data_IF_977917581354
#
_entry.id   IF_977917581354
#
_cell.length_a   1.000
_cell.length_b   1.000
_cell.length_c   1.000
_cell.angle_alpha   90.00
_cell.angle_beta   90.00
_cell.angle_gamma   90.00
#
_symmetry.space_group_name_H-M   'P 1'
#
loop_
_entity.id
_entity.type
_entity.pdbx_description
1 polymer ?
#
# COMPACT_ATOMS: atom_id res chain seq x y z
N UNK A 1 -4.23 53.43 4.72
CA UNK A 1 -5.51 53.17 5.74
C UNK A 1 -6.06 51.72 5.38
N UNK A 2 -6.12 50.79 5.80
CA UNK A 2 -6.81 49.50 6.14
C UNK A 2 -7.18 49.05 4.90
N UNK A 3 -6.45 47.71 3.98
CA UNK A 3 -6.79 46.81 3.30
C UNK A 3 -7.77 45.48 4.28
N UNK A 4 -7.93 46.05 5.71
CA UNK A 4 -8.52 44.90 6.36
C UNK A 4 -10.47 44.94 6.66
N UNK A 5 -10.65 46.31 5.83
CA UNK A 5 -12.15 46.64 5.55
C UNK A 5 -13.09 45.78 4.52
N UNK A 6 -12.18 45.71 3.31
CA UNK A 6 -12.68 44.38 2.22
C UNK A 6 -12.47 43.12 2.75
N UNK A 7 -11.95 42.30 3.67
CA UNK A 7 -12.31 41.08 3.77
C UNK A 7 -13.17 41.31 4.85
N UNK A 8 -13.78 41.91 5.19
CA UNK A 8 -15.32 42.37 6.49
C UNK A 8 -16.18 41.84 5.35
N UNK A 9 -16.10 42.70 4.45
CA UNK A 9 -17.82 42.67 3.38
C UNK A 9 -17.70 41.27 2.43
N UNK A 10 -16.65 41.15 2.12
CA UNK A 10 -17.19 39.22 1.51
C UNK A 10 -16.91 38.22 2.45
N UNK A 11 -16.47 38.45 3.37
CA UNK A 11 -17.03 37.36 4.44
C UNK A 11 -18.29 37.76 5.16
N UNK A 12 -18.81 38.85 4.55
CA UNK A 12 -20.04 38.99 5.06
C UNK A 12 -21.35 38.70 3.98
N UNK A 13 -21.26 38.28 2.83
CA UNK A 13 -22.16 37.65 1.35
C UNK A 13 -21.92 36.11 1.80
N UNK A 14 -20.58 35.47 2.26
CA UNK A 14 -20.49 33.87 2.48
C UNK A 14 -21.12 33.93 4.09
N UNK A 15 -20.88 34.61 5.03
CA UNK A 15 -21.43 34.51 6.26
C UNK A 15 -22.81 34.63 6.12
N UNK A 16 -23.08 35.36 5.48
CA UNK A 16 -24.89 35.46 4.82
C UNK A 16 -25.16 34.23 4.00
N UNK A 17 -24.98 33.77 3.01
CA UNK A 17 -25.00 32.78 2.29
C UNK A 17 -24.88 30.64 3.38
N UNK A 18 -24.56 31.40 4.24
CA UNK A 18 -23.92 30.38 5.80
C UNK A 18 -24.98 30.54 6.60
N UNK A 19 -25.23 31.10 7.17
CA UNK A 19 -26.04 31.44 7.81
C UNK A 19 -27.83 31.61 7.41
N UNK A 20 -28.09 31.70 6.30
CA UNK A 20 -29.26 31.83 5.56
C UNK A 20 -29.32 30.00 5.43
N UNK A 21 -28.54 29.63 5.53
CA UNK A 21 -28.44 27.92 4.99
C UNK A 21 -28.13 26.91 6.73
N UNK A 22 -27.94 27.78 7.61
CA UNK A 22 -27.44 27.22 9.09
C UNK A 22 -28.93 27.41 10.00
N UNK A 23 -29.74 28.68 9.40
CA UNK A 23 -31.32 29.33 10.26
C UNK A 23 -32.29 28.47 9.22
N UNK A 24 -32.06 27.78 8.66
CA UNK A 24 -32.74 26.54 7.54
C UNK A 24 -32.79 25.51 8.70
N UNK A 25 -31.94 25.33 9.79
CA UNK A 25 -31.88 23.81 10.13
C UNK A 25 -32.91 24.05 11.97
N UNK A 26 -33.97 23.52 11.59
CA UNK A 26 -34.42 23.99 13.50
C UNK A 26 -33.90 22.81 14.05
N UNK A 27 -33.69 23.34 15.40
CA UNK A 27 -32.81 22.48 16.56
C UNK A 27 -33.91 21.48 16.53
N UNK A 28 -32.91 20.10 16.73
CA UNK A 28 -33.68 19.05 17.49
C UNK A 28 -33.28 19.07 18.76
N UNK A 29 -34.74 20.08 19.98
CA UNK A 29 -34.58 19.51 21.37
C UNK A 29 -34.87 18.43 21.33
N UNK A 30 -34.24 17.55 21.90
CA UNK A 30 -34.32 16.43 22.74
C UNK A 30 -35.54 16.76 23.83
N UNK A 31 -36.84 15.89 23.36
CA UNK A 31 -37.98 16.41 24.46
C UNK A 31 -37.71 14.49 24.80
N UNK A 32 -37.29 14.35 25.96
CA UNK A 32 -37.30 12.90 26.68
C UNK A 32 -38.79 13.13 27.37
N UNK A 33 -39.93 12.51 27.00
CA UNK A 33 -41.05 12.11 27.69
C UNK A 33 -40.33 10.74 28.25
N UNK A 34 -40.53 11.05 29.93
CA UNK A 34 -40.87 9.79 30.30
C UNK A 34 -42.06 9.48 30.87
N UNK A 35 -42.79 8.45 30.34
CA UNK A 35 -44.31 7.60 30.80
C UNK A 35 -44.06 6.48 31.15
N UNK A 36 -44.66 5.53 32.35
CA UNK A 36 -44.41 4.73 32.96
C UNK A 36 -45.22 3.38 32.13
N UNK A 37 -44.57 2.64 32.64
CA UNK A 37 -44.93 1.01 32.85
C UNK A 37 -46.24 0.47 33.67
N UNK A 38 -47.12 0.24 32.64
CA UNK A 38 -47.97 -1.08 33.78
C UNK A 38 -49.01 -1.07 32.22
N UNK A 39 -49.10 -2.94 32.46
CA UNK A 39 -50.16 -3.48 32.61
C UNK A 39 -50.56 -4.38 31.51
N UNK A 40 -50.23 -5.92 31.66
CA UNK A 40 -50.99 -6.89 31.62
C UNK A 40 -52.38 -6.72 30.79
N UNK A 41 -52.06 -7.55 29.48
CA UNK A 41 -53.28 -8.69 29.27
C UNK A 41 -53.05 -9.57 28.29
N UNK A 42 -53.36 -10.79 28.26
CA UNK A 42 -53.25 -11.97 27.72
C UNK A 42 -54.36 -11.93 26.69
N UNK A 43 -54.43 -12.57 25.90
CA UNK A 43 -55.43 -13.90 24.93
C UNK A 43 -55.96 -13.71 23.60
N UNK A 44 -55.29 -14.73 22.91
CA UNK A 44 -56.02 -15.54 21.58
C UNK A 44 -56.41 -15.23 20.57
N UNK A 45 -55.89 -15.34 19.26
CA UNK A 45 -56.33 -16.59 18.42
C UNK A 45 -57.45 -15.95 17.43
N UNK A 46 -56.95 -16.24 16.37
CA UNK A 46 -57.65 -16.83 14.96
C UNK A 46 -58.05 -16.32 14.04
N UNK A 47 -57.94 -16.37 12.81
CA UNK A 47 -58.24 -16.37 11.41
C UNK A 47 -58.01 -14.80 10.43
N UNK A 48 -57.37 -15.52 8.97
CA UNK A 48 -57.20 -14.36 8.09
C UNK A 48 -58.68 -14.80 7.56
N UNK A 49 -58.98 -14.36 6.24
CA UNK A 49 -58.67 -13.14 5.24
C UNK A 49 -59.03 -11.86 5.44
N UNK A 50 -58.87 -10.83 4.87
CA UNK A 50 -59.03 -10.14 3.65
C UNK A 50 -58.12 -8.85 3.43
N UNK A 51 -57.88 -8.78 2.09
CA UNK A 51 -57.24 -7.66 1.23
C UNK A 51 -57.78 -6.04 1.81
N UNK A 52 -56.44 -4.93 2.66
CA UNK A 52 -56.47 -3.79 2.58
C UNK A 52 -55.07 -3.66 1.82
N UNK A 53 -55.13 -2.66 0.56
CA UNK A 53 -54.46 -1.58 -0.25
C UNK A 53 -54.23 -0.53 1.25
N UNK A 54 -53.05 -0.66 1.77
CA UNK A 54 -52.54 0.95 1.93
C UNK A 54 -51.52 1.28 1.38
N UNK A 55 -51.96 2.18 0.41
CA UNK A 55 -51.05 3.14 0.22
C UNK A 55 -50.29 3.70 0.95
N UNK A 56 -49.16 4.01 1.24
CA UNK A 56 -48.19 4.61 2.12
C UNK A 56 -47.63 5.85 1.32
N UNK A 57 -48.35 6.78 1.66
CA UNK A 57 -47.84 7.85 0.92
C UNK A 57 -46.17 8.40 0.85
N UNK A 58 -45.47 8.52 0.53
CA UNK A 58 -44.28 9.11 0.45
C UNK A 58 -43.81 10.29 1.07
N UNK A 59 -44.03 10.56 2.31
CA UNK A 59 -44.19 11.80 2.97
C UNK A 59 -42.72 12.71 2.63
N UNK A 60 -43.09 13.82 1.97
CA UNK A 60 -42.57 15.03 1.84
C UNK A 60 -41.11 15.74 2.15
N UNK A 61 -40.17 14.56 2.63
CA UNK A 61 -38.68 14.73 2.71
C UNK A 61 -38.36 15.36 1.15
N UNK A 62 -38.41 15.05 0.48
CA UNK A 62 -37.89 15.35 -0.86
C UNK A 62 -37.62 17.00 -1.19
N UNK A 63 -39.11 17.34 -1.49
CA UNK A 63 -39.09 18.83 -1.40
C UNK A 63 -38.54 20.28 -1.06
N UNK A 64 -37.96 19.74 0.08
CA UNK A 64 -37.21 20.81 1.04
C UNK A 64 -35.68 20.58 0.94
N UNK A 65 -35.26 19.41 0.70
CA UNK A 65 -34.02 18.87 -0.14
C UNK A 65 -33.47 20.07 -1.39
N UNK A 66 -34.59 19.93 -2.06
CA UNK A 66 -34.28 20.46 -3.63
C UNK A 66 -34.37 21.50 -3.36
N UNK A 67 -34.64 22.61 -3.26
CA UNK A 67 -34.24 24.13 -2.47
C UNK A 67 -32.98 24.34 -1.84
N UNK A 68 -32.56 24.15 -0.96
CA UNK A 68 -31.65 23.90 -0.57
C UNK A 68 -30.31 23.83 -1.51
N UNK A 69 -30.12 23.18 -2.09
CA UNK A 69 -29.21 22.39 -3.39
C UNK A 69 -29.48 23.50 -4.45
N UNK A 70 -30.40 23.74 -4.77
CA UNK A 70 -30.81 24.97 -5.98
C UNK A 70 -29.79 26.19 -5.22
N UNK A 71 -29.71 26.67 -4.23
CA UNK A 71 -29.29 27.73 -3.35
C UNK A 71 -27.64 28.05 -3.37
N UNK A 72 -27.55 26.41 -3.03
CA UNK A 72 -25.55 26.21 -3.37
C UNK A 72 -25.07 26.42 -4.76
N UNK A 73 -25.99 25.59 -6.09
CA UNK A 73 -25.54 25.45 -7.42
C UNK A 73 -25.81 27.33 -8.00
N UNK A 74 -26.63 28.36 -7.28
CA UNK A 74 -26.13 29.85 -7.59
C UNK A 74 -25.12 30.49 -6.80
N UNK A 75 -24.98 29.83 -5.51
CA UNK A 75 -23.72 30.56 -5.08
C UNK A 75 -22.75 29.98 -5.97
N UNK A 76 -22.51 28.83 -6.33
CA UNK A 76 -21.48 28.69 -7.15
C UNK A 76 -21.28 29.36 -8.75
N UNK A 77 -22.34 29.48 -9.10
CA UNK A 77 -22.31 29.88 -10.47
C UNK A 77 -22.02 31.66 -9.93
N UNK A 78 -22.21 31.94 -8.97
CA UNK A 78 -22.20 33.45 -8.62
C UNK A 78 -20.57 33.75 -8.25
N UNK A 79 -19.75 32.51 -7.79
CA UNK A 79 -18.47 32.61 -7.21
C UNK A 79 -17.49 32.67 -8.51
N UNK A 80 -18.03 32.48 -9.85
CA UNK A 80 -17.41 32.26 -11.15
C UNK A 80 -17.15 34.15 -11.68
N UNK A 81 -17.91 34.45 -10.97
CA UNK A 81 -18.07 35.98 -11.76
C UNK A 81 -17.61 37.13 -11.05
N UNK A 82 -17.19 36.53 -9.73
CA UNK A 82 -16.05 37.41 -8.72
C UNK A 82 -14.77 37.48 -8.95
N UNK A 83 -14.22 38.84 -8.67
CA UNK A 83 -12.98 38.78 -9.19
C UNK A 83 -11.88 38.68 -7.71
N UNK A 84 -12.17 37.41 -7.24
CA UNK A 84 -11.68 36.70 -6.10
C UNK A 84 -9.98 36.45 -6.87
N UNK A 85 -8.88 36.92 -6.43
CA UNK A 85 -7.85 35.93 -6.21
C UNK A 85 -7.55 34.71 -6.05
N UNK A 86 -6.61 33.77 -6.35
CA UNK A 86 -6.46 32.23 -6.48
C UNK A 86 -7.11 31.88 -4.99
N UNK A 87 -6.00 32.12 -4.27
CA UNK A 87 -6.36 32.10 -2.79
C UNK A 87 -7.65 32.02 -2.11
N UNK A 88 -8.02 33.21 -2.17
CA UNK A 88 -9.55 33.73 -1.91
C UNK A 88 -10.86 33.02 -2.61
N UNK A 89 -10.36 32.46 -3.80
CA UNK A 89 -11.32 31.61 -4.42
C UNK A 89 -11.59 30.19 -4.38
N UNK A 90 -10.19 29.73 -3.89
CA UNK A 90 -10.27 28.83 -3.26
C UNK A 90 -11.07 28.32 -2.60
N UNK A 91 -10.68 29.35 -0.75
CA UNK A 91 -11.09 29.33 0.13
C UNK A 91 -12.52 29.72 0.07
N UNK A 92 -13.26 30.23 -0.75
CA UNK A 92 -14.76 30.57 -0.76
C UNK A 92 -14.93 29.09 -1.62
N UNK A 93 -14.61 28.53 -2.60
CA UNK A 93 -14.84 26.94 -3.09
C UNK A 93 -15.21 25.84 -2.21
N UNK A 94 -13.98 25.73 -1.37
CA UNK A 94 -13.73 25.00 -0.65
C UNK A 94 -14.88 24.90 0.82
N UNK A 95 -15.12 25.88 1.15
CA UNK A 95 -16.29 26.46 2.06
C UNK A 95 -17.63 26.02 1.97
N UNK A 96 -17.81 26.49 0.30
CA UNK A 96 -18.98 26.53 -0.44
C UNK A 96 -19.26 24.92 -0.14
N UNK A 97 -18.05 24.51 -1.16
CA UNK A 97 -18.58 22.46 -0.86
C UNK A 97 -18.48 22.03 0.17
N UNK A 98 -17.68 22.28 1.57
CA UNK A 98 -17.80 21.65 2.69
C UNK A 98 -19.60 21.33 2.94
N UNK A 99 -20.31 22.92 2.66
CA UNK A 99 -21.70 23.35 3.25
C UNK A 99 -22.22 22.59 2.02
N UNK A 100 -21.98 22.59 1.41
CA UNK A 100 -23.03 21.67 0.00
C UNK A 100 -23.08 19.84 0.31
N UNK A 101 -21.91 19.72 0.38
CA UNK A 101 -21.54 18.47 0.72
C UNK A 101 -22.70 17.24 1.29
N UNK A 102 -22.84 18.31 2.71
CA UNK A 102 -24.02 17.94 3.79
C UNK A 102 -25.45 18.06 3.38
N UNK A 103 -25.27 18.25 2.59
CA UNK A 103 -26.95 18.75 2.00
C UNK A 103 -27.69 17.59 0.73
N UNK A 104 -26.17 17.72 -0.11
CA UNK A 104 -26.53 17.09 -1.98
C UNK A 104 -24.85 17.06 -2.40
N UNK A 105 -24.36 15.74 -1.55
CA UNK A 105 -22.99 15.05 -1.95
C UNK A 105 -22.83 15.67 -3.16
N UNK A 106 -24.11 14.53 -4.33
CA UNK A 106 -23.89 14.19 -6.02
C UNK A 106 -23.78 16.12 -6.65
N UNK A 107 -24.57 16.51 -6.03
CA UNK A 107 -24.48 18.21 -6.41
C UNK A 107 -22.95 18.63 -6.16
N UNK A 108 -22.33 18.58 -4.84
CA UNK A 108 -21.19 19.37 -4.86
C UNK A 108 -20.22 18.24 -5.88
N UNK A 109 -20.78 16.95 -5.54
CA UNK A 109 -19.34 16.24 -6.34
C UNK A 109 -19.39 16.76 -8.06
N UNK A 110 -20.40 16.85 -8.67
CA UNK A 110 -20.97 17.71 -9.94
C UNK A 110 -20.19 18.68 -9.95
N UNK A 111 -20.17 20.02 -8.65
CA UNK A 111 -19.78 21.13 -8.97
C UNK A 111 -18.07 21.31 -9.28
N UNK A 112 -17.81 20.21 -8.30
CA UNK A 112 -16.49 19.90 -8.38
C UNK A 112 -15.89 19.91 -9.73
N UNK A 113 -16.60 18.53 -10.30
CA UNK A 113 -15.87 18.13 -11.77
C UNK A 113 -16.15 19.05 -12.73
N UNK A 114 -17.14 20.32 -12.38
CA UNK A 114 -17.58 20.29 -13.55
C UNK A 114 -16.87 21.81 -13.71
N UNK A 115 -15.90 22.25 -12.91
CA UNK A 115 -14.95 23.21 -13.06
C UNK A 115 -13.64 22.76 -13.59
N UNK A 116 -13.71 22.88 -15.03
CA UNK A 116 -12.16 22.50 -15.53
C UNK A 116 -11.52 23.70 -15.11
N UNK A 117 -11.06 23.89 -14.20
CA UNK A 117 -9.55 24.71 -13.52
C UNK A 117 -9.78 26.37 -13.98
N UNK A 118 -10.56 27.07 -13.92
CA UNK A 118 -9.96 28.51 -14.59
C UNK A 118 -8.63 29.47 -14.39
N UNK A 119 -7.77 28.30 -14.26
CA UNK A 119 -6.50 29.13 -14.48
C UNK A 119 -6.02 28.25 -15.72
N UNK A 120 -4.63 29.13 -16.29
CA UNK A 120 -3.92 28.10 -17.47
C UNK A 120 -2.81 27.43 -16.74
N UNK A 121 -2.53 27.29 -15.50
CA UNK A 121 -1.95 26.27 -14.54
C UNK A 121 -2.54 25.09 -13.83
N UNK A 122 -2.63 24.43 -13.78
CA UNK A 122 -3.32 22.84 -13.45
C UNK A 122 -2.00 23.22 -12.63
N UNK A 123 -2.07 23.88 -11.59
CA UNK A 123 -1.78 23.98 -9.89
C UNK A 123 -1.97 22.59 -9.41
N UNK A 124 -1.13 21.58 -9.08
CA UNK A 124 -2.14 20.36 -7.88
C UNK A 124 -2.10 20.05 -6.88
N UNK A 125 -1.59 21.86 -6.05
CA UNK A 125 -2.10 22.27 -5.16
C UNK A 125 -3.64 22.54 -4.75
N UNK A 126 -4.15 23.43 -5.75
CA UNK A 126 -5.62 23.72 -5.98
C UNK A 126 -6.82 22.42 -6.13
N UNK A 127 -6.60 21.26 -6.48
CA UNK A 127 -7.24 20.22 -6.70
C UNK A 127 -7.10 19.94 -5.08
N UNK A 128 -6.11 19.27 -4.33
CA UNK A 128 -6.21 18.93 -3.58
C UNK A 128 -6.89 19.91 -2.25
N UNK A 129 -6.68 20.73 -2.30
CA UNK A 129 -7.29 22.01 -1.40
C UNK A 129 -9.07 22.00 -1.56
N UNK A 130 -9.52 21.75 -2.43
CA UNK A 130 -10.89 21.51 -2.62
C UNK A 130 -11.19 19.99 -2.55
N UNK A 131 -10.15 19.15 -2.71
CA UNK A 131 -11.06 17.97 -2.08
C UNK A 131 -10.83 17.80 -0.82
N UNK A 132 -9.74 18.51 0.15
CA UNK A 132 -10.45 18.41 1.47
C UNK A 132 -11.91 19.19 2.07
N UNK A 133 -12.76 19.31 1.27
CA UNK A 133 -13.58 20.40 1.32
C UNK A 133 -14.90 18.71 1.50
N UNK A 134 -14.01 17.92 0.86
CA UNK A 134 -15.17 16.71 1.32
C UNK A 134 -14.78 16.08 2.45
N UNK A 135 -13.85 16.16 2.80
CA UNK A 135 -13.34 15.37 4.21
C UNK A 135 -14.42 15.02 5.39
N UNK A 136 -14.90 16.32 5.90
CA UNK A 136 -15.73 15.92 6.75
C UNK A 136 -17.36 14.83 6.45
N UNK A 137 -17.64 14.76 5.68
CA UNK A 137 -18.59 14.16 4.39
C UNK A 137 -18.11 12.47 4.59
N UNK A 138 -17.18 12.25 4.34
CA UNK A 138 -16.35 11.38 3.71
C UNK A 138 -16.09 10.66 5.28
N UNK A 139 -15.78 11.57 6.10
CA UNK A 139 -15.73 10.89 7.45
C UNK A 139 -16.88 10.69 8.50
N UNK A 140 -18.14 11.03 8.07
CA UNK A 140 -19.11 11.21 8.74
C UNK A 140 -20.06 10.12 7.96
N UNK A 141 -19.85 9.73 6.92
CA UNK A 141 -20.52 8.82 5.94
C UNK A 141 -20.22 8.16 4.97
N UNK A 142 -19.16 7.41 5.32
CA UNK A 142 -18.69 6.79 4.12
C UNK A 142 -18.91 5.44 3.34
N UNK A 143 -20.39 5.13 3.52
CA UNK A 143 -20.78 4.11 2.81
C UNK A 143 -21.65 5.01 1.85
N UNK A 144 -22.68 5.86 2.18
CA UNK A 144 -23.16 6.73 1.29
C UNK A 144 -22.09 7.77 0.21
N UNK A 145 -21.22 8.08 0.55
CA UNK A 145 -19.99 8.76 0.07
C UNK A 145 -19.67 7.84 -0.78
N UNK A 146 -19.58 6.76 -0.65
CA UNK A 146 -18.65 6.08 -1.43
C UNK A 146 -19.54 5.61 -2.76
N UNK A 147 -21.04 5.21 -1.98
CA UNK A 147 -21.43 5.49 -3.41
C UNK A 147 -22.07 6.04 -3.92
N UNK A 148 -21.56 7.48 -3.85
CA UNK A 148 -22.05 8.72 -4.69
C UNK A 148 -20.31 8.67 -5.62
N UNK A 149 -19.24 8.43 -4.87
CA UNK A 149 -18.11 8.65 -5.88
C UNK A 149 -18.08 7.60 -6.77
N UNK A 150 -18.49 6.20 -6.37
CA UNK A 150 -18.38 5.03 -7.63
C UNK A 150 -19.13 5.01 -8.45
N UNK A 151 -20.44 5.97 -8.44
CA UNK A 151 -21.54 6.27 -9.85
C UNK A 151 -20.49 7.38 -10.70
N UNK A 152 -19.43 7.66 -10.33
CA UNK A 152 -18.63 8.56 -11.38
C UNK A 152 -17.50 8.41 -11.46
N UNK A 153 -16.79 7.63 -12.76
CA UNK A 153 -15.33 7.80 -12.20
C UNK A 153 -14.60 8.34 -12.16
N UNK A 154 -14.52 9.63 -12.65
CA UNK A 154 -13.63 10.75 -12.73
C UNK A 154 -14.05 11.21 -11.58
N UNK A 155 -15.41 11.04 -10.69
CA UNK A 155 -14.95 11.60 -8.86
C UNK A 155 -14.02 10.79 -8.25
N UNK A 156 -14.42 9.27 -8.40
CA UNK A 156 -13.27 8.42 -7.92
C UNK A 156 -12.24 7.88 -7.95
N UNK A 157 -11.64 8.69 -9.56
CA UNK A 157 -10.33 8.97 -9.91
C UNK A 157 -9.48 9.98 -8.73
N UNK A 158 -10.30 10.58 -8.79
CA UNK A 158 -9.95 12.52 -8.62
C UNK A 158 -9.97 12.58 -6.89
N UNK A 159 -11.20 11.47 -5.88
CA UNK A 159 -11.29 11.67 -4.60
C UNK A 159 -10.98 10.40 -3.85
N UNK A 160 -10.99 9.64 -4.27
CA UNK A 160 -10.91 8.01 -3.39
C UNK A 160 -9.78 8.24 -2.71
N UNK A 161 -8.53 9.20 -2.49
CA UNK A 161 -7.59 9.52 -1.89
C UNK A 161 -8.23 9.90 -0.85
N UNK A 162 -8.65 10.89 -0.98
CA UNK A 162 -9.00 11.85 -0.33
C UNK A 162 -10.48 11.10 1.10
N UNK A 163 -11.21 10.45 -0.38
CA UNK A 163 -11.92 9.53 0.44
C UNK A 163 -11.59 8.56 1.59
N UNK A 164 -10.56 7.55 1.08
CA UNK A 164 -9.62 7.00 1.66
C UNK A 164 -8.89 7.62 3.19
N UNK A 165 -8.26 8.51 2.77
CA UNK A 165 -8.18 9.51 4.03
C UNK A 165 -8.73 9.64 5.28
N UNK A 166 -10.16 9.47 5.10
CA UNK A 166 -11.03 9.79 6.32
C UNK A 166 -12.12 9.04 6.26
N UNK A 167 -12.58 8.13 5.69
CA UNK A 167 -13.18 6.71 5.72
C UNK A 167 -12.56 6.00 6.78
N UNK A 168 -11.28 5.93 6.37
CA UNK A 168 -10.87 4.45 6.19
C UNK A 168 -10.86 4.38 8.19
N UNK A 169 -10.09 5.31 8.93
CA UNK A 169 -10.04 5.20 10.38
C UNK A 169 -11.94 5.32 10.81
N UNK A 170 -12.58 5.54 10.18
CA UNK A 170 -13.76 6.05 11.22
C UNK A 170 -14.47 4.34 10.58
N UNK A 171 -14.62 3.58 9.84
CA UNK A 171 -15.35 2.17 9.10
C UNK A 171 -14.36 1.53 8.70
N UNK A 172 -13.33 0.88 9.21
CA UNK A 172 -12.26 0.17 8.50
C UNK A 172 -13.08 -1.15 8.12
N UNK A 173 -14.23 -1.18 8.70
CA UNK A 173 -14.67 -2.82 8.53
C UNK A 173 -15.32 -2.83 6.97
N UNK A 174 -16.30 -1.18 7.04
CA UNK A 174 -17.11 -1.16 5.37
C UNK A 174 -15.77 -0.98 4.19
N UNK A 175 -14.77 0.02 4.59
CA UNK A 175 -13.43 0.08 3.66
C UNK A 175 -13.01 -1.67 3.36
N UNK A 176 -12.59 -2.05 4.26
CA UNK A 176 -12.15 -3.51 3.81
C UNK A 176 -13.57 -4.08 3.12
N UNK A 177 -14.34 -4.54 3.31
CA UNK A 177 -15.35 -4.58 2.31
C UNK A 177 -15.18 -4.42 0.66
N UNK A 178 -14.76 -3.02 0.59
CA UNK A 178 -15.36 -2.05 -0.68
C UNK A 178 -13.82 -2.48 -1.55
N UNK A 179 -12.67 -2.97 -0.77
CA UNK A 179 -11.53 -2.81 -1.19
C UNK A 179 -10.94 -2.90 -2.42
N UNK A 180 -11.95 -4.05 -3.29
CA UNK A 180 -11.41 -4.66 -4.78
C UNK A 180 -12.35 -2.96 -5.52
N UNK A 181 -13.02 -2.35 -5.13
CA UNK A 181 -13.46 -1.52 -6.06
C UNK A 181 -12.66 0.11 -5.64
N UNK A 182 -12.08 -0.40 -4.65
CA UNK A 182 -11.06 0.94 -4.46
C UNK A 182 -9.99 1.25 -5.72
N UNK A 183 -9.44 2.22 -6.26
CA UNK A 183 -8.60 2.00 -7.14
C UNK A 183 -7.56 1.44 -6.67
N UNK A 184 -6.63 0.82 -7.58
CA UNK A 184 -5.58 0.20 -6.84
C UNK A 184 -4.61 0.84 -6.68
N UNK A 185 -4.22 2.24 -6.36
CA UNK A 185 -3.37 3.07 -5.95
C UNK A 185 -3.21 3.61 -4.96
N UNK A 186 -5.08 3.51 -4.59
CA UNK A 186 -5.39 3.58 -3.19
C UNK A 186 -5.44 2.90 -2.09
N UNK A 187 -5.51 1.29 -2.66
CA UNK A 187 -5.65 0.07 -1.63
C UNK A 187 -4.72 -0.23 -0.92
N UNK A 188 -3.56 0.47 -0.85
CA UNK A 188 -2.50 0.26 -0.11
C UNK A 188 -2.40 1.42 1.23
N UNK A 189 -2.87 2.75 0.40
CA UNK A 189 -3.23 3.38 2.11
C UNK A 189 -4.58 3.31 2.53
N UNK A 190 -5.53 2.39 1.87
CA UNK A 190 -6.70 2.16 2.92
C UNK A 190 -6.14 1.34 3.76
N UNK A 191 -5.21 0.03 3.35
CA UNK A 191 -5.01 -0.74 4.49
C UNK A 191 -4.14 -0.10 5.39
N UNK A 192 -3.49 0.65 4.81
CA UNK A 192 -1.88 1.36 6.04
C UNK A 192 -3.53 2.00 6.72
N UNK A 193 -3.88 2.85 6.33
CA UNK A 193 -4.63 3.27 7.52
C UNK A 193 -5.89 2.96 8.47
N UNK A 194 -6.62 1.51 8.17
CA UNK A 194 -6.99 0.36 8.62
C UNK A 194 -5.83 -0.29 9.88
N UNK A 195 -4.54 -0.33 9.20
CA UNK A 195 -3.67 -0.86 10.10
C UNK A 195 -2.78 0.12 10.86
N UNK A 196 -3.03 0.78 10.61
CA UNK A 196 -2.10 2.21 11.45
C UNK A 196 -1.97 2.07 13.05
N UNK A 197 -0.46 1.99 13.39
CA UNK A 197 -0.57 2.24 14.99
C UNK A 197 -1.77 3.04 15.57
N UNK A 198 -1.22 4.38 15.09
CA UNK A 198 -2.34 5.62 15.34
C UNK A 198 -3.89 5.15 15.31
N UNK A 199 -4.38 4.09 14.77
CA UNK A 199 -5.74 3.67 14.84
C UNK A 199 -6.24 3.04 16.16
N UNK A 200 -7.48 3.57 17.07
CA UNK A 200 -7.20 3.02 18.24
C UNK A 200 -8.35 1.69 18.04
N UNK A 201 -7.65 0.60 17.55
CA UNK A 201 -8.10 -0.81 17.29
C UNK A 201 -7.95 -1.82 18.48
N UNK A 202 -9.10 -2.64 18.97
CA UNK A 202 -8.85 -3.13 20.26
C UNK A 202 -8.40 -4.62 19.28
N UNK A 203 -7.15 -5.23 20.28
CA UNK A 203 -6.98 -6.46 19.56
C UNK A 203 -7.71 -7.64 19.12
N UNK A 204 -8.93 -7.21 19.03
CA UNK A 204 -10.01 -8.32 19.01
C UNK A 204 -10.72 -7.84 17.58
N UNK A 205 -10.99 -6.66 17.33
CA UNK A 205 -10.69 -5.69 16.44
C UNK A 205 -10.36 -6.13 15.11
N UNK A 206 -8.60 -5.85 16.03
CA UNK A 206 -8.00 -6.18 14.55
C UNK A 206 -7.56 -7.23 14.33
N UNK A 207 -8.09 -8.63 15.03
CA UNK A 207 -7.39 -9.55 14.75
C UNK A 207 -8.92 -10.10 13.79
N UNK A 208 -10.21 -9.34 13.93
CA UNK A 208 -11.30 -10.20 12.82
C UNK A 208 -11.12 -8.89 11.46
N UNK A 209 -10.52 -8.07 11.26
CA UNK A 209 -10.31 -7.18 10.40
C UNK A 209 -9.32 -7.61 9.42
N UNK A 210 -8.07 -8.42 10.48
CA UNK A 210 -6.44 -8.89 9.65
C UNK A 210 -7.43 -10.19 9.22
N UNK A 211 -8.48 -11.07 9.44
CA UNK A 211 -8.81 -12.10 9.51
C UNK A 211 -9.58 -11.87 8.09
N UNK A 212 -10.33 -10.91 7.80
CA UNK A 212 -11.86 -10.48 6.77
C UNK A 212 -10.39 -10.22 5.67
N UNK A 213 -9.65 -9.92 5.79
CA UNK A 213 -8.43 -8.90 4.53
C UNK A 213 -7.91 -10.14 3.98
N UNK A 214 -7.33 -11.29 5.07
CA UNK A 214 -6.80 -12.60 4.53
C UNK A 214 -8.07 -12.88 3.82
N UNK A 215 -9.39 -12.75 3.72
CA UNK A 215 -10.04 -13.38 2.65
C UNK A 215 -10.27 -12.39 1.19
N UNK A 216 -9.72 -11.64 1.31
CA UNK A 216 -9.58 -11.10 0.14
C UNK A 216 -8.65 -10.86 -0.73
N UNK A 217 -9.20 -11.25 -2.35
CA UNK A 217 -7.87 -11.61 -3.45
C UNK A 217 -7.29 -12.86 -3.40
N UNK A 218 -6.24 -12.78 -4.12
CA UNK A 218 -5.60 -14.46 -3.97
C UNK A 218 -4.51 -14.48 -3.21
N UNK A 219 -4.02 -15.74 -2.43
CA UNK A 219 -3.32 -16.25 -1.93
C UNK A 219 -2.22 -15.39 -1.75
N UNK A 220 -1.20 -15.19 -2.83
CA UNK A 220 -0.34 -14.34 -2.48
C UNK A 220 -0.45 -12.96 -2.36
N UNK A 221 -1.61 -12.55 -2.56
CA UNK A 221 -1.67 -10.76 -2.32
C UNK A 221 -2.01 -10.75 -1.04
N UNK A 222 -3.35 -11.97 -0.45
CA UNK A 222 -3.06 -11.80 0.85
C UNK A 222 -2.14 -11.91 1.67
N UNK A 223 -0.86 -12.81 1.34
CA UNK A 223 0.18 -13.31 1.63
C UNK A 223 1.12 -11.68 1.99
N UNK A 224 1.18 -11.10 0.61
CA UNK A 224 2.02 -9.73 0.70
C UNK A 224 1.63 -8.69 1.39
N UNK A 225 0.21 -8.67 1.40
CA UNK A 225 -0.49 -7.69 2.03
C UNK A 225 -0.31 -7.64 3.71
N UNK A 226 -0.42 -8.75 4.03
CA UNK A 226 -0.48 -9.14 5.99
C UNK A 226 1.20 -9.13 6.11
N UNK A 227 2.31 -9.26 5.23
CA UNK A 227 3.64 -8.86 5.34
C UNK A 227 3.90 -7.51 5.24
N UNK A 228 3.36 -6.71 4.89
CA UNK A 228 3.13 -5.45 4.46
C UNK A 228 2.54 -4.75 6.06
N UNK A 229 1.40 -5.25 6.33
CA UNK A 229 0.97 -4.70 7.87
C UNK A 229 2.12 -4.98 8.93
N UNK A 230 2.35 -6.50 8.80
CA UNK A 230 2.83 -6.83 9.78
C UNK A 230 4.25 -5.68 10.26
N UNK A 231 5.11 -5.37 8.80
CA UNK A 231 6.27 -4.60 9.11
C UNK A 231 6.34 -3.59 9.53
N UNK A 232 5.30 -2.98 9.89
CA UNK A 232 4.34 -1.43 10.67
C UNK A 232 4.04 -2.06 12.15
N UNK A 233 3.67 -3.22 11.72
CA UNK A 233 2.68 -3.21 13.63
C UNK A 233 3.39 -4.73 13.74
N UNK A 234 4.40 -4.49 14.47
CA UNK A 234 5.03 -6.18 15.09
C UNK A 234 4.44 -6.86 16.02
N UNK A 235 4.16 -8.18 15.89
CA UNK A 235 3.63 -8.82 16.85
C UNK A 235 4.24 -9.06 17.81
N UNK A 236 3.55 -8.74 19.09
CA UNK A 236 4.64 -9.10 20.67
C UNK A 236 4.21 -10.25 20.93
N UNK A 237 4.04 -11.75 20.42
CA UNK A 237 3.06 -12.69 20.76
C UNK A 237 5.01 -13.21 20.71
N UNK A 238 4.72 -14.36 21.46
CA UNK A 238 6.33 -15.23 20.91
C UNK A 238 5.96 -16.61 19.71
N UNK A 239 7.12 -16.54 18.94
CA UNK A 239 6.68 -17.37 17.75
C UNK A 239 6.02 -18.70 18.04
N UNK A 240 7.10 -19.21 19.38
CA UNK A 240 6.48 -20.76 19.58
C UNK A 240 4.61 -20.94 19.99
N UNK A 241 4.22 -19.59 20.63
CA UNK A 241 2.66 -19.54 20.82
C UNK A 241 2.04 -19.09 19.40
N UNK A 242 2.75 -18.27 18.58
CA UNK A 242 2.04 -18.28 17.22
C UNK A 242 1.88 -19.88 16.35
N UNK A 243 3.01 -20.34 15.98
CA UNK A 243 3.19 -21.56 15.41
C UNK A 243 2.02 -22.44 16.13
N UNK A 244 1.95 -22.73 17.21
CA UNK A 244 1.29 -24.01 18.23
C UNK A 244 -0.46 -23.40 17.65
N UNK A 245 -0.79 -22.45 17.60
CA UNK A 245 -2.09 -21.78 17.31
C UNK A 245 -2.54 -22.06 16.07
N UNK A 246 -1.85 -21.77 15.07
CA UNK A 246 -2.14 -22.04 13.80
C UNK A 246 -1.56 -23.46 13.48
N UNK A 247 -1.35 -24.19 13.98
CA UNK A 247 -1.28 -25.94 13.88
C UNK A 247 -2.65 -26.19 14.15
N UNK A 248 -3.19 -25.33 15.08
CA UNK A 248 -4.57 -26.24 15.14
C UNK A 248 -5.99 -25.24 14.49
N UNK A 249 -4.94 -24.79 13.56
CA UNK A 249 -6.28 -24.21 12.76
C UNK A 249 -5.98 -24.62 11.67
N UNK A 250 -7.60 -24.71 10.63
CA UNK A 250 -7.52 -25.37 9.45
C UNK A 250 -7.37 -24.47 8.05
N UNK A 251 -6.72 -25.05 7.17
CA UNK A 251 -6.27 -23.99 5.80
C UNK A 251 -7.32 -22.88 5.65
N UNK A 252 -6.99 -21.75 6.08
CA UNK A 252 -7.56 -20.95 5.61
C UNK A 252 -7.41 -19.29 6.25
N UNK A 253 -7.62 -18.33 5.88
CA UNK A 253 -7.60 -17.05 6.26
C UNK A 253 -6.79 -16.75 7.29
N UNK A 254 -7.63 -17.34 8.91
CA UNK A 254 -7.13 -17.17 9.86
C UNK A 254 -5.97 -18.09 10.06
N UNK A 255 -5.84 -18.98 9.62
CA UNK A 255 -4.39 -19.43 9.75
C UNK A 255 -3.26 -18.94 8.99
N UNK A 256 -3.43 -18.43 7.91
CA UNK A 256 -2.68 -17.62 7.08
C UNK A 256 -2.10 -16.12 7.95
N UNK A 257 -2.94 -15.74 8.36
CA UNK A 257 -2.71 -14.62 9.64
C UNK A 257 -2.08 -14.90 10.73
N UNK A 258 -1.88 -15.92 11.29
CA UNK A 258 -1.31 -16.08 12.02
C UNK A 258 0.23 -16.93 11.66
N UNK A 259 0.25 -17.56 10.17
CA UNK A 259 1.47 -17.33 9.71
C UNK A 259 1.84 -16.02 9.36
N UNK A 260 1.29 -15.47 8.98
CA UNK A 260 2.16 -14.18 8.81
C UNK A 260 2.58 -12.90 10.23
N UNK A 261 1.75 -13.25 11.17
CA UNK A 261 2.71 -13.26 12.43
C UNK A 261 3.55 -13.47 12.98
N UNK A 262 3.47 -14.99 13.24
CA UNK A 262 4.68 -16.00 13.39
C UNK A 262 6.22 -15.19 12.83
N UNK A 263 5.85 -15.07 11.02
CA UNK A 263 7.20 -14.71 10.48
C UNK A 263 7.55 -13.42 11.10
N UNK A 264 6.10 -12.76 10.85
CA UNK A 264 6.62 -11.22 11.92
C UNK A 264 7.75 -11.01 12.99
N UNK A 265 7.11 -11.87 14.07
CA UNK A 265 7.59 -12.32 15.55
C UNK A 265 8.95 -12.91 15.90
N UNK A 266 9.74 -13.17 14.41
CA UNK A 266 10.79 -14.10 13.99
C UNK A 266 11.87 -13.05 13.83
N UNK A 267 11.31 -11.61 13.04
CA UNK A 267 12.57 -10.24 12.68
C UNK A 267 13.39 -10.43 13.65
N UNK A 268 13.23 -10.10 14.46
CA UNK A 268 14.72 -9.97 15.99
C UNK A 268 14.82 -10.78 16.97
N UNK A 269 15.35 -12.42 16.20
CA UNK A 269 15.56 -13.25 16.90
C UNK A 269 17.04 -13.46 16.71
N UNK A 270 17.69 -14.02 17.31
CA UNK A 270 19.24 -14.45 16.99
C UNK A 270 19.07 -15.55 15.77
N UNK A 271 20.07 -15.83 15.05
CA UNK A 271 19.82 -17.31 13.96
C UNK A 271 19.67 -18.45 14.84
N UNK A 272 20.31 -18.50 16.12
CA UNK A 272 20.24 -19.86 16.18
C UNK A 272 18.25 -19.96 16.92
N UNK A 273 17.95 -18.88 17.23
CA UNK A 273 16.70 -19.08 17.72
C UNK A 273 15.74 -19.54 16.75
N UNK A 274 16.12 -18.79 15.48
CA UNK A 274 15.54 -19.32 14.49
C UNK A 274 15.05 -20.14 13.70
N UNK A 275 16.80 -21.42 13.89
CA UNK A 275 16.61 -22.62 13.32
C UNK A 275 15.64 -23.56 14.42
N UNK A 276 15.80 -23.05 15.48
CA UNK A 276 14.79 -23.68 16.63
C UNK A 276 13.27 -23.76 16.88
N UNK A 277 12.77 -22.64 16.25
CA UNK A 277 12.10 -22.22 15.76
C UNK A 277 10.93 -22.28 14.81
N UNK A 278 11.72 -22.81 13.42
CA UNK A 278 11.69 -23.12 12.18
C UNK A 278 11.36 -24.67 12.14
N UNK A 279 12.62 -25.74 13.10
CA UNK A 279 12.15 -26.90 13.06
C UNK A 279 10.78 -27.55 13.67
N UNK A 280 9.83 -26.66 14.12
CA UNK A 280 8.53 -26.81 14.82
C UNK A 280 7.79 -26.51 13.70
N UNK A 281 8.14 -26.30 12.79
CA UNK A 281 6.62 -25.94 11.28
C UNK A 281 6.40 -27.33 10.97
N UNK A 282 5.49 -27.88 10.79
CA UNK A 282 4.84 -28.78 9.57
C UNK A 282 5.59 -29.04 8.33
N UNK A 283 5.76 -29.92 7.81
CA UNK A 283 6.41 -29.96 6.08
C UNK A 283 5.48 -29.43 5.53
N UNK A 284 3.91 -29.44 5.86
CA UNK A 284 3.64 -28.98 5.02
C UNK A 284 3.22 -27.28 4.80
N UNK A 285 3.16 -26.77 5.46
CA UNK A 285 3.61 -25.60 5.37
C UNK A 285 4.68 -24.63 5.55
N UNK A 286 6.37 -25.30 5.52
CA UNK A 286 7.26 -24.63 5.11
C UNK A 286 6.98 -24.12 3.87
N UNK A 287 6.68 -24.16 3.22
CA UNK A 287 6.78 -23.54 1.64
C UNK A 287 5.75 -22.06 1.71
N UNK A 288 4.82 -22.08 2.41
CA UNK A 288 4.01 -20.75 2.84
C UNK A 288 4.86 -20.26 4.12
N UNK A 289 5.39 -21.14 5.29
CA UNK A 289 6.08 -19.96 6.21
C UNK A 289 7.27 -19.47 5.38
N UNK A 290 7.74 -20.37 4.37
CA UNK A 290 9.33 -19.21 3.95
C UNK A 290 9.20 -18.43 3.10
N UNK A 291 7.83 -18.12 2.22
CA UNK A 291 7.22 -16.74 1.96
C UNK A 291 7.11 -15.70 2.32
N UNK A 292 6.01 -16.01 3.89
CA UNK A 292 5.59 -14.88 4.68
C UNK A 292 7.03 -14.29 4.92
N UNK A 293 7.82 -15.11 5.70
CA UNK A 293 9.57 -15.22 6.57
C UNK A 293 10.04 -13.83 5.40
N UNK A 294 10.17 -14.50 3.93
CA UNK A 294 10.96 -13.98 3.13
C UNK A 294 10.61 -12.64 2.71
N UNK A 295 8.91 -11.96 2.84
CA UNK A 295 8.68 -10.99 2.31
C UNK A 295 9.00 -9.99 3.78
N UNK A 296 9.11 -10.55 4.83
CA UNK A 296 9.02 -9.55 6.18
C UNK A 296 10.34 -9.69 6.40
N UNK A 297 11.42 -10.24 6.40
CA UNK A 297 12.77 -10.04 6.37
C UNK A 297 13.22 -8.54 5.68
N UNK A 298 14.07 -7.65 6.38
CA UNK A 298 14.46 -6.83 5.56
C UNK A 298 15.98 -6.49 5.47
N UNK A 299 17.35 -6.15 5.10
CA UNK A 299 18.48 -5.67 5.09
C UNK A 299 18.94 -5.63 6.19
N UNK A 300 18.69 -5.46 7.79
CA UNK A 300 18.87 -5.00 9.08
C UNK A 300 18.20 -6.61 9.68
N UNK A 301 17.70 -7.67 9.35
CA UNK A 301 17.37 -8.78 10.33
C UNK A 301 18.27 -9.69 9.96
N UNK A 302 19.31 -10.14 11.10
CA UNK A 302 20.00 -11.54 10.82
C UNK A 302 19.66 -12.29 10.69
N UNK A 303 18.26 -12.78 9.93
CA UNK A 303 17.46 -13.72 9.61
C UNK A 303 17.29 -13.95 8.24
N UNK A 304 17.88 -12.84 7.70
CA UNK A 304 17.79 -12.29 5.79
C UNK A 304 18.16 -13.69 5.08
N UNK A 305 19.30 -14.21 5.70
CA UNK A 305 20.60 -14.99 4.92
C UNK A 305 19.09 -16.50 4.98
N UNK A 306 18.64 -16.72 6.31
CA UNK A 306 18.08 -18.02 6.74
C UNK A 306 16.72 -18.08 5.81
N UNK A 307 16.18 -16.82 5.77
CA UNK A 307 15.27 -16.26 5.23
C UNK A 307 14.80 -17.03 3.54
N UNK A 308 16.10 -16.66 3.06
CA UNK A 308 16.68 -17.25 1.74
C UNK A 308 16.46 -18.45 1.50
N UNK A 309 17.67 -18.98 2.28
CA UNK A 309 17.75 -20.69 2.36
C UNK A 309 16.37 -21.41 2.30
N UNK A 310 15.56 -21.00 3.29
CA UNK A 310 14.17 -21.71 3.40
C UNK A 310 13.63 -21.50 2.15
N UNK A 311 13.46 -20.05 1.78
CA UNK A 311 12.95 -20.43 0.66
C UNK A 311 13.39 -20.94 -0.72
N UNK A 312 14.52 -21.22 -0.78
CA UNK A 312 15.22 -22.11 -1.50
C UNK A 312 14.87 -23.82 -1.68
N UNK A 313 15.13 -24.01 -0.72
CA UNK A 313 14.84 -25.10 0.20
C UNK A 313 13.16 -25.66 -0.37
N UNK A 314 12.26 -24.91 0.02
CA UNK A 314 11.09 -24.88 -0.13
C UNK A 314 10.22 -24.87 -1.91
N UNK A 315 11.12 -25.11 -2.79
CA UNK A 315 11.37 -24.34 -4.09
C UNK A 315 10.59 -22.97 -4.39
N UNK A 316 10.23 -22.20 -3.94
CA UNK A 316 9.77 -21.03 -3.78
C UNK A 316 10.11 -19.89 -4.32
N UNK A 317 11.04 -20.20 -5.85
CA UNK A 317 11.13 -19.15 -6.93
C UNK A 317 10.97 -17.95 -6.89
N UNK A 318 9.45 -18.00 -7.23
CA UNK A 318 8.65 -17.24 -7.62
C UNK A 318 8.60 -15.24 -6.85
N UNK A 319 9.03 -15.86 -5.55
CA UNK A 319 9.30 -14.62 -4.49
C UNK A 319 10.79 -14.25 -4.96
N UNK A 320 11.52 -14.40 -5.13
CA UNK A 320 12.63 -13.62 -5.74
C UNK A 320 12.59 -12.61 -6.44
N UNK A 321 11.97 -12.96 -7.44
CA UNK A 321 11.40 -11.62 -8.78
C UNK A 321 10.43 -10.73 -7.66
N UNK A 322 10.11 -10.93 -7.03
CA UNK A 322 8.56 -10.27 -6.32
C UNK A 322 9.29 -9.66 -5.17
N UNK A 323 9.84 -10.19 -4.41
CA UNK A 323 10.44 -9.20 -3.15
C UNK A 323 12.31 -8.94 -3.37
N UNK A 324 12.82 -8.51 -4.59
CA UNK A 324 14.14 -8.28 -4.81
C UNK A 324 14.61 -8.33 -4.10
N UNK A 325 15.01 -9.53 -4.14
CA UNK A 325 16.01 -10.08 -3.08
C UNK A 325 17.51 -9.38 -2.89
N UNK A 326 17.80 -9.52 -4.29
CA UNK A 326 19.24 -8.45 -4.44
C UNK A 326 18.96 -7.32 -4.04
N UNK A 327 17.84 -6.60 -4.14
CA UNK A 327 17.95 -4.93 -3.80
C UNK A 327 18.16 -5.36 -1.62
N UNK A 328 17.23 -6.13 -1.68
CA UNK A 328 17.80 -6.91 0.27
C UNK A 328 18.97 -7.26 0.43
N UNK A 329 19.66 -7.40 -0.17
CA UNK A 329 20.93 -7.77 -0.04
C UNK A 329 22.33 -6.88 0.39
N UNK A 330 21.79 -6.00 -0.73
CA UNK A 330 22.85 -4.65 -1.08
C UNK A 330 23.12 -4.24 0.07
N UNK A 331 22.32 -3.76 0.93
CA UNK A 331 22.77 -2.93 2.72
C UNK A 331 22.43 -3.94 4.20
N UNK A 332 23.12 -5.35 3.51
CA UNK A 332 22.70 -6.46 4.55
C UNK A 332 24.46 -6.30 5.27
N UNK A 333 24.28 -6.59 6.17
CA UNK A 333 25.14 -5.81 7.38
C UNK A 333 26.43 -7.25 7.40
N UNK A 334 26.74 -8.09 6.95
CA UNK A 334 27.65 -9.46 6.93
C UNK A 334 29.00 -9.70 6.58
N UNK A 335 29.78 -10.33 6.88
CA UNK A 335 30.99 -11.21 6.48
C UNK A 335 30.92 -10.94 4.99
N UNK A 336 31.62 -10.54 4.13
CA UNK A 336 31.71 -10.45 2.82
C UNK A 336 32.21 -11.87 1.86
N UNK A 337 33.07 -12.15 2.86
CA UNK A 337 33.71 -13.12 2.32
C UNK A 337 32.75 -14.82 3.04
N UNK A 338 31.93 -14.88 3.94
CA UNK A 338 31.24 -15.57 4.36
C UNK A 338 29.96 -15.25 3.71
N UNK A 339 29.32 -14.31 2.72
CA UNK A 339 28.15 -14.01 1.97
C UNK A 339 28.42 -14.52 0.63
N UNK A 340 29.87 -14.75 0.31
CA UNK A 340 29.95 -15.06 -1.21
C UNK A 340 30.62 -16.45 -1.02
N UNK A 341 31.23 -17.60 0.15
CA UNK A 341 31.13 -18.89 0.44
C UNK A 341 29.74 -19.21 0.33
N UNK A 342 28.61 -18.49 1.08
CA UNK A 342 27.24 -18.72 0.94
C UNK A 342 26.39 -18.45 0.12
N UNK A 343 26.65 -17.82 -1.59
CA UNK A 343 26.24 -17.77 -2.85
C UNK A 343 26.92 -19.30 -3.11
N UNK A 344 27.42 -20.00 -3.29
CA UNK A 344 27.75 -21.08 -3.91
C UNK A 344 27.10 -22.72 -3.40
N UNK A 345 26.55 -22.06 -2.44
CA UNK A 345 25.42 -23.04 -2.47
C UNK A 345 24.12 -22.97 -2.87
N UNK A 346 23.82 -21.89 -4.03
CA UNK A 346 22.45 -21.82 -4.83
C UNK A 346 22.69 -22.97 -5.85
N UNK A 347 21.55 -23.35 -6.35
CA UNK A 347 21.51 -24.27 -7.93
C UNK A 347 21.13 -23.28 -8.71
N UNK A 348 21.72 -23.36 -9.46
CA UNK A 348 21.73 -22.85 -11.26
C UNK A 348 20.57 -22.69 -11.40
N UNK A 349 19.92 -21.20 -11.34
CA UNK A 349 19.22 -20.92 -11.89
C UNK A 349 19.02 -19.71 -12.46
N UNK A 350 17.43 -18.74 -12.91
CA UNK A 350 17.88 -17.44 -13.44
C UNK A 350 17.58 -16.54 -12.08
N UNK A 351 16.68 -17.17 -11.39
CA UNK A 351 16.18 -16.40 -9.93
C UNK A 351 17.40 -16.36 -8.97
N UNK A 352 18.13 -17.17 -8.80
CA UNK A 352 19.09 -16.66 -7.96
C UNK A 352 20.43 -16.21 -8.63
N UNK A 353 20.53 -15.62 -10.15
CA UNK A 353 21.32 -15.42 -11.20
C UNK A 353 22.24 -13.61 -10.12
N UNK A 354 20.82 -13.32 -10.10
CA UNK A 354 21.14 -11.28 -9.29
C UNK A 354 21.53 -11.47 -8.23
N UNK A 355 21.11 -12.81 -7.43
CA UNK A 355 21.24 -12.76 -5.84
C UNK A 355 23.03 -13.10 -5.39
N UNK A 356 23.20 -14.07 -6.48
CA UNK A 356 24.97 -15.05 -6.40
C UNK A 356 25.77 -13.60 -6.91
N UNK A 357 25.55 -13.13 -8.06
CA UNK A 357 26.12 -11.74 -8.40
C UNK A 357 26.85 -10.82 -7.39
N UNK A 358 25.55 -10.49 -6.80
CA UNK A 358 25.65 -9.16 -5.95
C UNK A 358 26.85 -9.97 -4.87
N UNK A 359 26.29 -10.99 -4.25
CA UNK A 359 26.80 -11.68 -2.81
C UNK A 359 28.47 -11.96 -3.23
N UNK A 360 28.92 -12.12 -4.30
CA UNK A 360 30.41 -12.35 -4.85
C UNK A 360 30.78 -10.80 -4.96
N UNK A 361 30.06 -10.24 -5.20
CA UNK A 361 30.52 -9.03 -6.03
C UNK A 361 32.13 -8.08 -5.40
N UNK A 362 31.81 -8.19 -4.10
CA UNK A 362 32.34 -6.84 -3.64
C UNK A 362 34.08 -7.76 -3.31
N UNK A 363 34.06 -8.91 -2.93
CA UNK A 363 35.19 -10.12 -3.16
C UNK A 363 35.89 -10.12 -4.50
N UNK A 364 34.88 -10.12 -5.76
CA UNK A 364 35.51 -9.75 -7.05
C UNK A 364 36.77 -8.35 -6.90
N UNK A 365 35.79 -7.29 -6.77
CA UNK A 365 36.00 -5.86 -7.30
C UNK A 365 37.00 -5.33 -6.19
N UNK A 366 36.69 -5.76 -4.92
CA UNK A 366 38.49 -5.24 -3.69
C UNK A 366 39.64 -5.86 -4.01
N UNK A 367 39.24 -7.02 -4.47
CA UNK A 367 41.34 -7.62 -4.86
C UNK A 367 40.60 -8.86 -5.93
N UNK A 368 40.92 -8.37 -7.64
CA UNK A 368 40.70 -9.00 -8.67
C UNK A 368 41.42 -9.92 -8.97
N UNK A 369 42.22 -9.78 -7.96
CA UNK A 369 43.29 -10.77 -8.58
C UNK A 369 43.15 -12.06 -7.23
N UNK A 370 43.00 -11.89 -5.91
CA UNK A 370 42.77 -12.90 -4.99
C UNK A 370 41.11 -13.63 -5.97
N UNK A 371 40.16 -12.71 -6.14
CA UNK A 371 38.93 -13.21 -6.87
C UNK A 371 39.05 -14.07 -7.70
N UNK A 372 39.71 -14.03 -8.85
CA UNK A 372 39.98 -15.18 -9.54
C UNK A 372 40.54 -16.06 -9.41
N UNK A 373 41.37 -16.08 -8.55
CA UNK A 373 42.41 -16.87 -7.58
C UNK A 373 40.91 -17.77 -7.15
N UNK A 374 40.48 -17.35 -6.69
CA UNK A 374 39.09 -18.34 -5.74
C UNK A 374 37.97 -18.70 -6.96
N UNK A 375 37.86 -17.89 -7.64
CA UNK A 375 36.98 -18.57 -9.00
C UNK A 375 37.67 -19.90 -9.17
N UNK A 376 39.09 -19.90 -10.11
CA UNK A 376 39.68 -20.83 -10.45
C UNK A 376 39.96 -22.21 -9.08
N UNK A 377 40.10 -22.16 -7.96
CA UNK A 377 39.66 -23.33 -7.39
C UNK A 377 38.31 -23.82 -7.46
N UNK A 378 37.46 -23.60 -8.23
CA UNK A 378 35.75 -23.36 -8.15
C UNK A 378 36.17 -24.77 -9.71
N UNK A 379 35.11 -25.95 -9.71
CA UNK A 379 35.52 -26.73 -11.61
C UNK A 379 35.03 -26.35 -12.22
N UNK A 380 36.19 -26.45 -13.25
CA UNK A 380 35.95 -25.84 -14.68
C UNK A 380 34.17 -26.45 -15.14
N UNK A 381 33.43 -25.22 -15.70
CA UNK A 381 32.21 -25.47 -16.47
C UNK A 381 31.06 -25.45 -15.06
N UNK A 382 31.26 -25.52 -14.07
CA UNK A 382 30.47 -25.44 -12.89
C UNK A 382 30.22 -24.00 -13.03
N UNK A 383 28.25 -23.59 -12.80
CA UNK A 383 27.71 -22.23 -13.13
C UNK A 383 28.31 -21.33 -12.30
N UNK A 384 28.78 -21.43 -10.85
CA UNK A 384 29.33 -20.25 -10.07
C UNK A 384 30.22 -19.97 -10.46
N UNK A 385 31.78 -20.67 -10.89
CA UNK A 385 33.07 -19.77 -11.58
C UNK A 385 32.56 -19.67 -12.95
N UNK A 386 31.69 -20.17 -13.88
CA UNK A 386 31.33 -19.66 -14.69
C UNK A 386 30.58 -17.88 -15.22
N UNK A 387 29.34 -17.80 -14.17
CA UNK A 387 29.15 -16.44 -13.59
C UNK A 387 29.70 -15.88 -13.10
N UNK A 388 30.83 -16.32 -12.24
CA UNK A 388 31.54 -15.08 -11.08
C UNK A 388 33.04 -14.93 -12.11
N UNK A 389 33.00 -15.72 -13.74
CA UNK A 389 33.47 -15.22 -13.91
C UNK A 389 33.50 -13.65 -15.42
N UNK A 390 31.92 -14.16 -15.47
CA UNK A 390 30.95 -12.69 -15.80
C UNK A 390 31.24 -11.63 -15.06
N UNK A 391 31.20 -11.77 -13.76
CA UNK A 391 31.29 -10.66 -12.80
C UNK A 391 32.47 -10.08 -12.44
N UNK A 392 33.43 -11.23 -12.66
CA UNK A 392 34.98 -10.18 -12.48
C UNK A 392 34.80 -9.28 -14.02
N UNK A 393 34.65 -9.83 -15.12
CA UNK A 393 34.63 -9.31 -16.35
C UNK A 393 33.64 -7.81 -16.01
N UNK A 394 33.08 -7.87 -16.11
CA UNK A 394 32.02 -6.32 -15.22
C UNK A 394 32.73 -5.81 -14.21
N UNK A 395 33.14 -6.26 -13.23
CA UNK A 395 34.46 -5.18 -12.77
C UNK A 395 35.20 -4.81 -12.95
N UNK A 396 36.04 -5.72 -13.69
CA UNK A 396 37.64 -5.02 -14.00
C UNK A 396 37.16 -3.69 -15.49
N UNK A 397 36.39 -4.43 -16.22
CA UNK A 397 35.69 -2.68 -16.94
C UNK A 397 35.04 -1.96 -16.55
N UNK A 398 34.43 -1.99 -15.73
CA UNK A 398 33.57 -0.51 -15.18
C UNK A 398 33.89 0.01 -13.82
N UNK A 399 34.40 -0.74 -13.17
CA UNK A 399 35.02 -0.40 -11.62
C UNK A 399 36.35 0.45 -12.31
N UNK A 400 37.68 -0.46 -13.10
CA UNK A 400 38.85 -0.38 -13.33
C UNK A 400 39.24 0.05 -14.41
N UNK A 401 38.17 -0.22 -15.90
CA UNK A 401 39.17 0.34 -17.07
C UNK A 401 39.77 -0.83 -17.19
N UNK A 402 40.10 -2.31 -16.95
CA UNK A 402 40.88 -3.10 -17.15
C UNK A 402 40.67 -4.12 -18.37
N UNK A 403 41.02 -3.73 -19.41
CA UNK A 403 40.16 -4.59 -20.47
C UNK A 403 40.83 -5.64 -21.04
N UNK A 404 42.27 -5.38 -20.71
CA UNK A 404 42.71 -7.01 -20.91
C UNK A 404 42.84 -7.80 -19.82
N UNK A 405 42.62 -7.24 -18.36
CA UNK A 405 41.73 -8.06 -17.31
C UNK A 405 40.58 -8.79 -17.44
N UNK A 406 39.89 -7.98 -18.11
CA UNK A 406 38.48 -8.57 -18.75
C UNK A 406 38.52 -9.65 -19.63
N UNK A 407 39.17 -9.61 -20.70
CA UNK A 407 39.61 -10.20 -22.04
C UNK A 407 40.12 -12.02 -21.24
N UNK A 408 41.14 -11.39 -20.60
CA UNK A 408 41.59 -12.73 -19.74
C UNK A 408 40.51 -13.63 -19.18
N UNK A 409 39.74 -13.01 -18.41
CA UNK A 409 38.54 -13.87 -17.64
C UNK A 409 37.39 -14.34 -18.51
N UNK A 410 37.41 -13.53 -19.83
CA UNK A 410 36.33 -14.10 -20.63
C UNK A 410 36.78 -15.06 -21.37
N UNK A 411 38.14 -15.54 -21.58
CA UNK A 411 39.07 -16.73 -22.15
C UNK A 411 39.36 -17.82 -21.44
N UNK A 412 38.77 -17.48 -20.18
CA UNK A 412 38.55 -18.65 -18.94
C UNK A 412 37.28 -19.16 -18.93
N UNK A 413 36.12 -18.83 -19.15
CA UNK A 413 34.83 -19.08 -19.33
C UNK A 413 34.96 -20.30 -20.48
N UNK A 414 34.47 -21.15 -19.67
CA UNK A 414 34.22 -22.88 -20.76
C UNK A 414 32.75 -22.65 -21.12
N UNK A 415 31.84 -22.42 -20.67
CA UNK A 415 30.56 -22.43 -20.36
C UNK A 415 30.03 -21.42 -21.90
N UNK A 416 29.12 -21.91 -22.86
CA UNK A 416 29.24 -20.67 -23.82
C UNK A 416 28.19 -19.73 -23.45
N UNK A 417 27.35 -20.29 -23.13
CA UNK A 417 26.11 -18.90 -22.57
C UNK A 417 26.65 -17.78 -21.48
N UNK A 418 27.75 -18.46 -20.50
CA UNK A 418 28.40 -17.51 -19.85
C UNK A 418 29.51 -16.52 -20.46
N UNK A 419 30.07 -17.31 -21.16
CA UNK A 419 31.28 -16.57 -22.52
C UNK A 419 30.46 -15.50 -23.48
N UNK A 420 29.49 -16.06 -23.92
CA UNK A 420 28.60 -15.08 -24.79
C UNK A 420 27.56 -13.91 -23.70
N UNK A 421 27.37 -13.73 -22.84
CA UNK A 421 27.28 -12.82 -22.01
C UNK A 421 27.98 -11.85 -21.82
N UNK A 422 29.46 -12.50 -20.97
CA UNK A 422 30.25 -11.70 -20.75
C UNK A 422 31.07 -10.59 -21.97
N UNK A 423 31.21 -11.13 -23.28
CA UNK A 423 31.43 -10.22 -24.76
C UNK A 423 30.38 -9.72 -25.00
N UNK A 424 28.76 -9.49 -24.96
CA UNK A 424 27.85 -8.78 -24.97
C UNK A 424 28.19 -8.00 -24.04
N UNK A 425 28.34 -7.73 -22.94
CA UNK A 425 28.74 -6.73 -21.48
C UNK A 425 30.12 -6.15 -22.20
N UNK A 426 31.25 -6.60 -22.48
CA UNK A 426 32.11 -6.13 -23.21
C UNK A 426 31.66 -5.08 -24.29
N UNK A 427 31.04 -5.65 -25.18
CA UNK A 427 30.61 -4.96 -26.44
C UNK A 427 29.71 -3.53 -26.15
N UNK A 428 28.73 -3.53 -25.38
CA UNK A 428 28.07 -2.77 -24.53
C UNK A 428 28.48 -1.88 -23.67
N UNK A 429 29.98 -2.31 -23.28
CA UNK A 429 30.73 -0.83 -22.28
C UNK A 429 31.74 -0.79 -23.60
N UNK A 430 31.75 -0.76 -24.57
CA UNK A 430 32.89 -0.60 -25.50
C UNK A 430 31.67 0.34 -26.61
N UNK A 431 30.62 -0.12 -26.85
CA UNK A 431 29.46 1.21 -27.05
C UNK A 431 29.57 2.53 -26.74
N UNK A 432 29.12 2.54 -25.12
CA UNK A 432 28.94 3.89 -24.41
C UNK A 432 30.37 4.39 -24.21
N UNK A 433 31.38 3.66 -24.10
CA UNK A 433 32.63 4.41 -24.58
C UNK A 433 33.45 4.86 -24.88
N UNK A 434 32.97 4.82 -26.29
CA UNK A 434 33.20 5.06 -27.53
C UNK A 434 32.84 6.33 -28.55
N UNK A 435 31.62 6.63 -27.68
CA UNK A 435 30.17 8.05 -27.49
C UNK A 435 31.36 9.24 -27.19
N UNK A 436 31.71 10.08 -28.20
CA UNK A 436 32.52 11.27 -27.74
C UNK A 436 31.61 12.30 -27.14
N UNK A 437 31.36 12.18 -25.71
CA UNK A 437 30.18 13.79 -25.33
C UNK A 437 28.94 13.34 -24.47
N UNK A 438 29.12 11.56 -23.84
CA UNK A 438 27.49 11.89 -23.01
C UNK A 438 28.05 12.07 -21.46
N UNK A 439 29.33 12.04 -21.24
CA UNK A 439 29.40 11.96 -19.34
C UNK A 439 30.82 12.72 -19.47
N UNK A 440 31.22 14.08 -18.79
CA UNK A 440 32.02 14.75 -17.98
C UNK A 440 31.51 15.84 -17.83
N UNK A 441 29.83 16.30 -17.63
CA UNK A 441 29.76 17.02 -16.37
C UNK A 441 28.84 16.07 -15.52
N UNK A 442 29.58 15.96 -14.00
CA UNK A 442 29.44 15.69 -13.19
C UNK A 442 30.52 16.25 -12.13
#
# INVERSE_FOLDING_TARGET
MKPALKIITHLGAIALGVALAANALPHFSRQGQTGPETGDRRQTAVDSPDSRKTSTKPASRTTIGQSKSAAFRAAWAALAEKPFNTVDRVAAQSQLLTAWAKVDLDGALQAFLGEAWDGPSPDPFHREALASAFATEFHEHPESSWAALSRNPMASALLAGTWVRNAATKDPEFTLSILNEIPVNFRFDAMNRIFDRENPLTPEIRAKLLTKLAGIGSPDQIERRLAEIFLRTPSTDAPAKLAGEWNDLPPGPQRTVRMAEWANSMRGLEVTKFSEEWEKIPAADQAQAARLLLAQVDNRSPALLFAIDRAIQAEQWDIFAKEDIANKLRGFQTDRNALAEWALTFPERQETRAVFNLAISEKLLNDPAAGQAWLEKLPAGSWHREWGLVELTLGRMWARGDIQGANRAIERITDTRAREEALKCRYDWQLLTSQPNIVREK
#
